data_IF_026316052656
#
_entry.id   IF_026316052656
#
_cell.length_a   1.000
_cell.length_b   1.000
_cell.length_c   1.000
_cell.angle_alpha   90.00
_cell.angle_beta   90.00
_cell.angle_gamma   90.00
#
_symmetry.space_group_name_H-M   'P 1'
#
loop_
_entity.id
_entity.type
_entity.pdbx_description
1 polymer ?
#
# COMPACT_ATOMS: atom_id res chain seq x y z
N UNK A 1 22.44 79.40 -20.24
CA UNK A 1 23.07 78.02 -20.68
C UNK A 1 23.38 76.73 -20.03
N UNK A 2 21.69 76.21 -20.18
CA UNK A 2 22.20 74.55 -20.18
C UNK A 2 22.86 73.83 -18.78
N UNK A 3 22.28 73.26 -17.37
CA UNK A 3 21.84 72.65 -16.68
C UNK A 3 22.58 71.72 -16.79
N UNK A 4 23.07 71.03 -15.59
CA UNK A 4 23.52 69.83 -15.11
C UNK A 4 22.95 68.21 -15.44
N UNK A 5 24.06 67.44 -15.54
CA UNK A 5 23.24 65.84 -16.00
C UNK A 5 23.09 65.34 -14.08
N UNK A 6 21.62 64.66 -14.55
CA UNK A 6 21.33 63.73 -13.39
C UNK A 6 21.71 62.54 -14.02
N UNK A 7 22.30 61.84 -13.13
CA UNK A 7 22.65 60.07 -12.77
C UNK A 7 21.24 59.50 -12.18
N UNK A 8 20.82 58.38 -13.32
CA UNK A 8 19.62 57.64 -13.24
C UNK A 8 20.44 56.14 -12.98
N UNK A 9 19.47 55.94 -11.55
CA UNK A 9 20.22 54.74 -10.98
C UNK A 9 19.29 53.43 -11.21
N UNK A 10 19.79 52.45 -11.43
CA UNK A 10 18.60 51.46 -11.54
C UNK A 10 18.89 50.53 -10.53
N UNK A 11 17.48 50.75 -10.29
CA UNK A 11 17.51 49.72 -8.99
C UNK A 11 16.84 47.82 -9.20
N UNK A 12 17.48 46.95 -9.26
CA UNK A 12 17.25 45.92 -9.21
C UNK A 12 16.49 44.86 -8.32
N UNK A 13 15.50 45.23 -8.11
CA UNK A 13 14.64 44.29 -7.54
C UNK A 13 14.79 42.35 -7.08
N UNK A 14 15.16 42.21 -6.07
CA UNK A 14 15.56 40.83 -5.92
C UNK A 14 13.95 40.36 -5.23
N UNK A 15 13.45 39.38 -6.28
CA UNK A 15 12.43 38.72 -5.79
C UNK A 15 12.46 37.49 -4.77
N UNK A 16 12.54 37.18 -3.54
CA UNK A 16 13.03 36.14 -2.81
C UNK A 16 11.39 35.41 -2.88
N UNK A 17 11.72 34.56 -3.99
CA UNK A 17 10.18 32.99 -3.69
C UNK A 17 10.22 32.16 -2.54
N UNK A 18 10.04 32.38 -1.50
CA UNK A 18 9.70 31.34 -0.27
C UNK A 18 9.54 29.99 -1.54
N UNK A 19 10.27 29.18 -1.59
CA UNK A 19 10.18 27.80 -1.93
C UNK A 19 9.49 26.76 -0.80
N UNK A 20 8.49 27.37 -0.48
CA UNK A 20 7.60 26.18 0.94
C UNK A 20 8.24 24.89 0.87
N UNK A 21 9.29 24.32 1.66
CA UNK A 21 9.18 22.71 1.19
C UNK A 21 8.07 22.35 1.90
N UNK A 22 6.80 21.75 0.79
CA UNK A 22 5.90 20.94 1.46
C UNK A 22 6.29 19.26 1.90
N UNK A 23 6.39 19.26 3.24
CA UNK A 23 6.82 17.73 3.52
C UNK A 23 5.30 16.92 2.73
N UNK A 24 5.62 15.98 1.65
CA UNK A 24 4.79 15.05 0.98
C UNK A 24 4.66 13.77 1.93
N UNK A 25 4.35 13.73 3.07
CA UNK A 25 4.51 13.01 4.43
C UNK A 25 2.99 13.23 5.12
N UNK A 26 2.17 13.92 4.69
CA UNK A 26 0.75 14.50 5.60
C UNK A 26 -0.35 14.08 4.99
N UNK A 27 -0.95 12.90 5.48
CA UNK A 27 -2.27 12.72 4.79
C UNK A 27 -2.99 13.78 4.91
N UNK A 28 -3.81 14.08 3.68
CA UNK A 28 -4.68 15.57 3.60
C UNK A 28 -5.99 14.81 4.74
N UNK A 29 -6.31 16.28 5.75
CA UNK A 29 -7.52 16.06 6.38
C UNK A 29 -8.69 15.94 5.42
N UNK A 30 -9.46 14.75 6.27
CA UNK A 30 -10.90 14.49 5.13
C UNK A 30 -11.57 16.14 5.30
N UNK A 31 -12.20 16.20 3.98
CA UNK A 31 -13.17 16.72 3.78
C UNK A 31 -14.40 16.66 4.58
N UNK A 32 -15.30 18.10 5.04
CA UNK A 32 -16.36 18.19 6.13
C UNK A 32 -17.14 16.89 6.22
N UNK A 33 -17.05 16.29 4.81
CA UNK A 33 -18.12 15.12 4.77
C UNK A 33 -17.33 13.63 5.05
N UNK A 34 -16.22 13.62 5.59
CA UNK A 34 -15.49 12.72 6.09
C UNK A 34 -15.08 11.63 4.87
N UNK A 35 -14.76 12.46 3.65
CA UNK A 35 -13.78 11.61 2.45
C UNK A 35 -12.74 12.51 2.20
N UNK A 36 -11.59 11.78 1.49
CA UNK A 36 -10.82 12.51 1.07
C UNK A 36 -10.46 12.27 -0.77
N UNK A 37 -9.55 13.07 -1.19
CA UNK A 37 -9.01 12.72 -2.54
C UNK A 37 -8.12 11.97 -2.68
N UNK A 38 -7.60 10.81 -3.27
CA UNK A 38 -7.17 10.29 -3.77
C UNK A 38 -6.52 10.33 -5.08
N UNK A 39 -5.13 9.99 -5.39
CA UNK A 39 -4.40 9.88 -7.08
C UNK A 39 -3.77 8.12 -6.69
N UNK A 40 -3.98 7.82 -7.96
CA UNK A 40 -3.96 6.37 -8.47
C UNK A 40 -2.74 6.83 -9.67
N UNK A 41 -1.64 7.42 -9.61
CA UNK A 41 -1.37 7.48 -10.84
C UNK A 41 -0.58 6.48 -11.68
N UNK A 42 -0.69 6.32 -12.95
CA UNK A 42 -0.28 5.14 -13.83
C UNK A 42 1.05 4.85 -13.70
N UNK A 43 1.16 3.77 -13.63
CA UNK A 43 3.03 3.20 -13.74
C UNK A 43 3.16 1.63 -14.27
N UNK A 44 3.17 2.00 -15.62
CA UNK A 44 3.68 0.67 -16.31
C UNK A 44 2.52 -0.06 -16.83
N UNK A 45 2.37 -0.87 -17.34
CA UNK A 45 1.06 -1.83 -17.98
C UNK A 45 0.90 -2.87 -16.54
N UNK A 46 -0.56 -2.90 -16.58
CA UNK A 46 -0.90 -4.21 -15.28
C UNK A 46 -0.54 -5.35 -15.57
N UNK A 47 -0.75 -6.03 -14.99
CA UNK A 47 -0.13 -7.64 -14.98
C UNK A 47 -1.43 -8.33 -15.37
N UNK A 48 -2.66 -7.87 -14.98
CA UNK A 48 -3.98 -8.09 -15.44
C UNK A 48 -4.96 -7.24 -15.78
N UNK A 49 -6.33 -7.26 -16.92
CA UNK A 49 -6.74 -6.23 -17.24
C UNK A 49 -7.39 -5.65 -15.84
N UNK A 50 -6.97 -4.30 -15.46
CA UNK A 50 -8.40 -3.81 -14.43
C UNK A 50 -7.88 -2.62 -14.50
N UNK A 51 -8.98 -1.94 -13.72
CA UNK A 51 -9.14 -0.31 -14.13
C UNK A 51 -8.61 0.20 -12.67
N UNK A 52 -8.18 1.38 -13.02
CA UNK A 52 -7.96 2.08 -11.76
C UNK A 52 -9.04 2.70 -10.55
N UNK A 53 -9.12 2.89 -9.26
CA UNK A 53 -10.71 3.46 -9.01
C UNK A 53 -10.81 4.82 -9.05
N UNK A 54 -11.49 5.16 -8.42
CA UNK A 54 -11.84 6.96 -8.97
C UNK A 54 -11.24 7.02 -7.59
N UNK A 55 -11.01 8.08 -7.79
CA UNK A 55 -10.12 9.20 -6.82
C UNK A 55 -11.21 10.06 -5.76
N UNK A 56 -11.59 10.55 -6.14
CA UNK A 56 -12.69 11.88 -5.69
C UNK A 56 -14.01 10.86 -5.15
N UNK A 57 -13.57 11.56 -3.61
CA UNK A 57 -14.65 11.72 -2.68
C UNK A 57 -14.48 10.14 -2.01
N UNK A 58 -13.32 9.40 -1.81
CA UNK A 58 -12.96 8.45 -0.85
C UNK A 58 -13.40 8.80 0.66
N UNK A 59 -14.14 7.61 0.82
CA UNK A 59 -14.64 7.45 2.33
C UNK A 59 -12.98 7.14 3.39
N UNK A 60 -13.05 8.15 4.20
CA UNK A 60 -11.58 8.13 5.02
C UNK A 60 -12.18 8.09 6.34
N UNK A 61 -13.22 7.19 7.40
CA UNK A 61 -13.90 6.89 7.84
C UNK A 61 -14.55 5.37 8.36
N UNK A 62 -14.44 4.91 9.35
CA UNK A 62 -15.18 3.24 9.93
C UNK A 62 -14.00 2.65 8.90
N UNK A 63 -14.98 1.15 8.97
CA UNK A 63 -13.66 -0.17 8.63
C UNK A 63 -14.55 -0.99 7.33
N UNK A 64 -14.34 -1.95 6.59
CA UNK A 64 -14.85 -2.62 5.93
C UNK A 64 -14.09 -4.24 6.23
N UNK A 65 -14.82 -5.16 6.07
CA UNK A 65 -14.76 -6.31 5.81
C UNK A 65 -14.61 -7.18 4.63
N UNK A 66 -13.40 -7.69 4.34
CA UNK A 66 -12.95 -8.47 3.60
C UNK A 66 -12.54 -10.14 3.64
N UNK A 67 -12.40 -11.16 2.95
CA UNK A 67 -12.38 -12.02 3.23
C UNK A 67 -11.29 -12.60 2.33
N UNK A 68 -9.71 -12.91 2.26
CA UNK A 68 -9.12 -13.81 1.50
C UNK A 68 -9.35 -14.87 1.41
N UNK A 69 -9.85 -15.45 0.55
CA UNK A 69 -9.82 -17.69 0.29
C UNK A 69 -8.59 -17.70 -0.16
N UNK A 70 -7.81 -18.64 1.16
CA UNK A 70 -6.43 -18.52 0.59
C UNK A 70 -6.72 -20.04 -0.28
N UNK A 71 -6.05 -21.07 -0.41
CA UNK A 71 -5.94 -22.73 -0.40
C UNK A 71 -5.93 -23.79 1.10
N UNK A 72 -4.38 -22.64 1.51
CA UNK A 72 -4.94 -23.36 3.03
C UNK A 72 -6.05 -22.56 3.91
N UNK A 73 -6.77 -22.14 3.85
CA UNK A 73 -7.95 -21.39 4.63
C UNK A 73 -8.65 -20.27 4.64
N UNK A 74 -9.57 -19.62 5.18
CA UNK A 74 -9.94 -18.46 5.20
C UNK A 74 -9.16 -17.25 5.95
N UNK A 75 -8.72 -16.32 5.78
CA UNK A 75 -8.03 -15.06 6.46
C UNK A 75 -9.09 -13.59 6.37
N UNK A 76 -10.10 -13.57 7.59
CA UNK A 76 -10.51 -12.66 7.96
C UNK A 76 -9.95 -10.92 7.74
N UNK A 77 -10.11 -10.11 7.13
CA UNK A 77 -9.59 -9.02 7.35
C UNK A 77 -10.63 -7.98 7.56
N UNK A 78 -10.15 -6.99 8.89
CA UNK A 78 -11.00 -5.53 9.03
C UNK A 78 -10.10 -4.30 8.20
N UNK A 79 -10.17 -4.18 7.16
CA UNK A 79 -10.25 -2.86 6.12
C UNK A 79 -10.27 -1.50 7.15
N UNK A 80 -9.28 -0.84 7.65
CA UNK A 80 -8.95 0.62 8.39
C UNK A 80 -9.03 2.01 7.22
N UNK A 81 -10.48 2.62 6.76
CA UNK A 81 -10.20 3.40 6.35
C UNK A 81 -9.76 4.94 7.08
N UNK A 82 -9.67 4.72 8.39
CA UNK A 82 -9.35 6.40 9.19
C UNK A 82 -7.85 6.01 8.81
N UNK A 83 -7.47 5.23 8.72
CA UNK A 83 -5.42 5.10 8.76
C UNK A 83 -4.86 4.80 6.93
N UNK A 84 -5.57 4.30 6.36
CA UNK A 84 -5.47 4.13 5.06
C UNK A 84 -6.49 4.32 3.77
N UNK A 85 -7.03 5.19 3.53
CA UNK A 85 -7.72 5.50 2.69
C UNK A 85 -8.41 5.10 1.25
N UNK A 86 -6.91 6.04 0.96
CA UNK A 86 -6.70 5.47 -0.68
C UNK A 86 -6.25 3.73 -0.83
N UNK A 87 -5.65 3.20 0.28
CA UNK A 87 -4.95 2.00 0.46
C UNK A 87 -6.26 1.14 0.36
N UNK A 88 -7.21 1.75 0.97
CA UNK A 88 -8.07 0.83 1.34
C UNK A 88 -9.07 0.73 -0.11
N UNK A 89 -9.12 1.71 -0.58
CA UNK A 89 -9.79 2.34 -1.93
C UNK A 89 -9.41 0.98 -2.97
N UNK A 90 -8.51 1.56 -3.03
CA UNK A 90 -7.48 0.51 -4.33
C UNK A 90 -7.71 -1.02 -4.05
N UNK A 91 -7.75 -1.52 -3.04
CA UNK A 91 -7.24 -2.91 -2.61
C UNK A 91 -9.10 -3.21 -2.36
N UNK A 92 -10.14 -2.46 -2.59
CA UNK A 92 -11.68 -3.22 -2.85
C UNK A 92 -11.85 -2.91 -3.83
N UNK A 93 -11.21 -1.89 -5.06
CA UNK A 93 -11.80 -1.92 -6.42
C UNK A 93 -10.85 -3.79 -6.67
N UNK A 94 -9.47 -3.44 -6.54
CA UNK A 94 -8.95 -4.57 -7.19
C UNK A 94 -9.74 -5.65 -6.64
N UNK A 95 -10.16 -6.08 -5.62
CA UNK A 95 -11.11 -7.40 -4.92
C UNK A 95 -12.65 -7.22 -5.94
N UNK A 96 -12.97 -6.12 -6.18
CA UNK A 96 -14.32 -6.29 -6.95
C UNK A 96 -13.87 -6.74 -8.41
N UNK A 97 -12.79 -6.41 -8.74
CA UNK A 97 -12.41 -6.58 -10.13
C UNK A 97 -12.66 -8.29 -10.44
N UNK A 98 -12.03 -8.75 -9.33
CA UNK A 98 -11.39 -10.00 -9.30
C UNK A 98 -9.68 -10.32 -9.77
N UNK A 99 -9.40 -9.05 -9.13
CA UNK A 99 -8.08 -9.18 -9.53
C UNK A 99 -6.88 -10.03 -8.86
N UNK A 100 -7.01 -10.32 -7.84
CA UNK A 100 -6.71 -11.09 -6.77
C UNK A 100 -6.79 -12.50 -6.99
N UNK A 101 -8.19 -13.33 -8.26
CA UNK A 101 -8.10 -14.63 -7.52
C UNK A 101 -7.33 -15.44 -9.37
N UNK A 102 -7.02 -16.78 -8.18
CA UNK A 102 -6.07 -17.12 -8.67
C UNK A 102 -4.72 -16.64 -8.97
N UNK A 103 -4.04 -15.95 -7.21
CA UNK A 103 -2.98 -15.23 -7.49
C UNK A 103 -1.83 -15.63 -6.49
N UNK A 104 -0.62 -16.33 -6.39
CA UNK A 104 -0.26 -16.56 -5.54
C UNK A 104 0.45 -15.49 -4.22
N UNK A 105 0.63 -16.11 -3.46
CA UNK A 105 1.34 -15.89 -2.49
C UNK A 105 3.09 -15.77 -3.10
N UNK A 106 3.83 -15.33 -3.70
CA UNK A 106 4.75 -15.60 -4.04
C UNK A 106 6.39 -15.08 -3.34
N UNK A 107 5.78 -14.80 -2.23
CA UNK A 107 7.66 -14.32 -1.06
C UNK A 107 6.51 -14.52 0.42
N UNK A 108 7.57 -15.70 1.03
CA UNK A 108 7.71 -15.75 2.85
C UNK A 108 8.98 -15.95 3.03
N UNK A 109 8.94 -15.16 4.76
CA UNK A 109 9.89 -15.03 5.23
C UNK A 109 9.76 -15.36 6.87
N UNK A 110 10.40 -16.36 7.24
CA UNK A 110 10.51 -16.83 8.34
C UNK A 110 11.31 -16.95 9.51
N UNK A 111 12.57 -15.88 8.58
CA UNK A 111 13.74 -15.19 9.75
C UNK A 111 13.99 -14.03 9.83
N UNK A 112 13.88 -13.26 10.75
CA UNK A 112 14.09 -11.83 11.41
C UNK A 112 12.65 -11.34 11.19
N UNK A 113 12.04 -11.14 9.74
CA UNK A 113 10.69 -10.41 9.65
C UNK A 113 9.86 -11.65 9.05
N UNK A 114 8.53 -11.51 9.70
CA UNK A 114 7.74 -12.87 9.42
C UNK A 114 6.75 -12.53 8.84
N UNK A 115 6.54 -12.61 7.75
CA UNK A 115 5.55 -11.98 6.35
C UNK A 115 5.21 -13.25 5.54
N UNK A 116 4.20 -13.03 4.96
CA UNK A 116 3.88 -13.78 3.91
C UNK A 116 3.30 -12.58 2.77
N UNK A 117 3.64 -12.69 1.53
CA UNK A 117 3.65 -11.82 0.42
C UNK A 117 3.14 -11.96 -0.54
N UNK A 118 1.40 -11.80 -1.21
CA UNK A 118 0.81 -11.92 -2.11
C UNK A 118 0.39 -10.32 -2.90
N UNK A 119 -0.21 -10.70 -4.08
CA UNK A 119 -1.51 -9.58 -4.40
C UNK A 119 -0.29 -9.20 -5.88
N UNK A 120 0.77 -10.06 -6.34
CA UNK A 120 1.40 -9.92 -8.14
C UNK A 120 0.59 -11.16 -8.86
N UNK A 121 -0.07 -10.79 -9.23
CA UNK A 121 -0.86 -11.60 -10.49
C UNK A 121 0.12 -12.39 -11.31
N UNK A 122 1.44 -12.07 -11.59
CA UNK A 122 2.59 -12.68 -12.17
C UNK A 122 3.41 -13.26 -11.32
N UNK A 123 3.36 -13.97 -10.03
CA UNK A 123 3.95 -14.19 -9.10
C UNK A 123 5.84 -13.90 -8.80
N UNK A 124 6.13 -12.60 -9.97
CA UNK A 124 7.56 -12.61 -10.11
C UNK A 124 8.20 -11.41 -8.94
N UNK A 125 7.21 -10.58 -8.09
CA UNK A 125 7.27 -9.64 -7.30
C UNK A 125 7.58 -8.32 -7.57
N UNK A 126 7.47 -7.95 -9.11
CA UNK A 126 7.48 -7.20 -9.87
C UNK A 126 6.33 -6.32 -10.29
N UNK A 127 5.06 -7.52 -10.59
CA UNK A 127 3.90 -7.26 -10.94
C UNK A 127 3.07 -6.24 -10.01
N UNK A 128 2.20 -5.77 -10.99
CA UNK A 128 1.22 -5.01 -10.16
C UNK A 128 -0.21 -4.03 -10.96
N UNK A 129 -0.66 -3.09 -10.33
CA UNK A 129 -2.11 -2.85 -10.92
C UNK A 129 -1.85 -2.02 -12.49
N UNK A 130 -0.97 -1.70 -12.45
CA UNK A 130 -0.56 -0.57 -14.11
C UNK A 130 -0.74 1.05 -13.12
N UNK A 131 -1.19 1.25 -11.87
CA UNK A 131 -0.69 2.16 -11.10
C UNK A 131 0.08 2.07 -9.87
N UNK A 132 0.17 3.25 -9.36
CA UNK A 132 0.98 3.26 -8.03
C UNK A 132 -0.02 3.79 -7.14
N UNK A 133 0.13 3.21 -5.45
CA UNK A 133 -1.08 3.97 -3.96
C UNK A 133 0.21 4.70 -3.80
N UNK A 134 -0.21 6.16 -2.92
CA UNK A 134 0.39 6.78 -1.77
C UNK A 134 0.76 6.08 -0.74
N UNK A 135 1.76 6.50 0.22
CA UNK A 135 2.09 5.74 1.37
C UNK A 135 1.02 6.80 2.77
N UNK A 136 1.01 5.87 3.25
CA UNK A 136 -0.20 6.38 4.27
C UNK A 136 0.25 6.18 5.66
N UNK A 137 1.42 6.24 6.13
CA UNK A 137 2.27 6.14 7.22
C UNK A 137 2.71 7.21 7.89
N UNK A 138 2.74 6.91 9.74
CA UNK A 138 2.92 7.26 10.77
C UNK A 138 4.50 7.11 10.98
N UNK A 139 4.78 7.90 12.18
CA UNK A 139 6.43 7.55 12.76
C UNK A 139 6.88 6.49 13.47
N UNK A 140 5.51 5.96 14.04
CA UNK A 140 4.82 5.42 15.12
C UNK A 140 4.69 3.94 14.88
N UNK A 141 4.67 3.69 13.19
CA UNK A 141 3.60 2.86 12.93
C UNK A 141 4.67 1.53 13.39
N UNK A 142 4.19 0.36 13.68
CA UNK A 142 4.50 -0.62 14.13
C UNK A 142 3.71 -2.00 13.38
N UNK A 143 4.53 -3.11 13.05
CA UNK A 143 3.56 -4.63 12.50
C UNK A 143 3.52 -5.93 13.47
N UNK A 144 3.35 -5.34 14.48
CA UNK A 144 2.43 -7.11 15.22
C UNK A 144 1.96 -7.70 14.16
N UNK A 145 2.06 -9.44 14.88
CA UNK A 145 1.23 -10.39 14.59
C UNK A 145 -0.30 -9.96 14.34
N UNK A 146 -1.13 -10.34 13.04
CA UNK A 146 -1.89 -10.06 12.54
C UNK A 146 -1.93 -8.42 11.69
N UNK A 147 -1.03 -8.45 11.36
CA UNK A 147 -0.87 -7.00 10.88
C UNK A 147 -1.12 -7.12 9.13
N UNK A 148 -1.83 -6.37 8.25
CA UNK A 148 -1.56 -6.73 6.51
C UNK A 148 -1.35 -4.67 6.13
N UNK A 149 0.08 -5.01 5.38
CA UNK A 149 0.09 -3.99 5.14
C UNK A 149 0.90 -4.10 3.19
N UNK A 150 0.72 -2.54 2.74
CA UNK A 150 1.31 -2.71 1.28
C UNK A 150 2.54 -2.52 1.09
N UNK A 151 2.88 -3.93 -0.14
CA UNK A 151 4.31 -3.64 -0.27
C UNK A 151 4.57 -3.08 -1.28
N UNK A 152 5.70 -2.20 -1.58
CA UNK A 152 6.28 -0.98 -2.11
C UNK A 152 7.27 -1.58 -2.95
N UNK A 153 8.18 -0.12 -3.74
CA UNK A 153 9.20 -0.77 -4.69
C UNK A 153 10.28 -0.25 -4.00
N UNK A 154 10.13 -0.39 -2.59
CA UNK A 154 11.59 0.49 -1.90
C UNK A 154 11.46 1.91 -1.99
N UNK A 155 10.22 2.50 -2.47
CA UNK A 155 10.23 3.62 -2.51
C UNK A 155 8.92 4.88 -2.29
N UNK A 156 9.00 5.73 -1.38
CA UNK A 156 7.53 5.97 -1.50
C UNK A 156 6.87 6.50 -2.55
N UNK A 157 5.60 6.16 -1.67
CA UNK A 157 4.29 6.38 -2.78
C UNK A 157 4.42 5.22 -4.09
N UNK A 158 5.31 4.14 -4.07
CA UNK A 158 5.37 3.35 -4.79
C UNK A 158 4.30 2.22 -4.70
N UNK A 159 3.02 1.94 -3.56
CA UNK A 159 2.76 0.97 -3.52
C UNK A 159 1.59 0.62 -4.67
N UNK A 160 1.01 -0.83 -4.84
CA UNK A 160 0.70 -1.15 -6.23
C UNK A 160 -0.75 -1.71 -5.72
N UNK A 161 -0.47 -3.11 -5.90
CA UNK A 161 -1.70 -4.27 -5.78
C UNK A 161 -0.87 -5.08 -4.96
N UNK A 162 0.30 -4.96 -4.54
CA UNK A 162 0.93 -6.25 -3.50
C UNK A 162 0.82 -6.13 -1.74
N UNK A 163 0.49 -6.90 -1.30
CA UNK A 163 0.64 -6.91 0.30
C UNK A 163 1.03 -8.33 1.03
N UNK A 164 1.17 -7.57 2.54
CA UNK A 164 2.00 -8.85 2.98
C UNK A 164 1.40 -8.36 4.72
N UNK A 165 0.74 -10.21 4.72
CA UNK A 165 0.35 -10.97 6.14
C UNK A 165 1.53 -10.88 6.56
N UNK A 166 1.35 -9.92 8.69
CA UNK A 166 2.77 -10.58 9.19
C UNK A 166 1.79 -11.26 9.89
N UNK A 167 2.51 -12.69 10.04
CA UNK A 167 1.90 -13.70 10.96
C UNK A 167 2.84 -14.20 12.54
N UNK A 168 3.96 -13.39 12.27
CA UNK A 168 4.38 -13.08 14.18
C UNK A 168 5.13 -11.74 14.01
N UNK A 169 5.11 -11.20 15.25
CA UNK A 169 5.53 -9.86 15.29
C UNK A 169 6.83 -9.41 14.31
N UNK A 170 7.13 -8.50 13.11
CA UNK A 170 8.35 -8.28 12.72
C UNK A 170 8.73 -6.64 13.01
N UNK A 171 10.17 -6.62 13.16
CA UNK A 171 11.06 -5.72 13.51
C UNK A 171 11.15 -4.96 11.95
N UNK A 172 10.06 -4.23 11.16
CA UNK A 172 9.87 -3.40 9.68
C UNK A 172 9.92 -1.99 10.50
N UNK A 173 10.49 -0.99 9.69
CA UNK A 173 10.75 0.33 9.51
C UNK A 173 9.10 0.47 9.24
N UNK A 174 8.70 2.06 9.77
CA UNK A 174 7.71 2.57 9.06
C UNK A 174 6.99 2.95 7.71
N UNK A 175 7.69 2.33 6.78
CA UNK A 175 7.46 2.98 5.79
C UNK A 175 6.60 2.05 4.83
N UNK A 176 5.74 1.08 5.54
CA UNK A 176 4.77 -0.19 4.52
C UNK A 176 3.34 0.49 5.28
N UNK A 177 2.51 0.70 4.47
CA UNK A 177 0.91 1.34 4.94
C UNK A 177 0.04 0.26 4.95
N UNK A 178 -0.09 0.36 6.95
CA UNK A 178 -1.05 -0.53 7.22
C UNK A 178 -2.66 -0.26 6.86
N UNK A 179 -3.29 -0.97 6.13
CA UNK A 179 -4.54 -0.72 5.91
C UNK A 179 -5.59 -1.81 6.88
N UNK A 180 -4.88 -2.96 6.90
CA UNK A 180 -5.83 -3.79 7.59
C UNK A 180 -5.26 -4.39 8.53
N UNK A 181 -5.92 -5.41 9.70
CA UNK A 181 -6.14 -6.43 10.30
C UNK A 181 -6.42 -7.77 9.92
N UNK A 182 -5.85 -8.44 10.30
CA UNK A 182 -6.09 -10.17 10.17
C UNK A 182 -6.89 -10.39 12.07
N UNK A 183 -7.91 -11.75 11.62
CA UNK A 183 -8.09 -11.72 12.93
C UNK A 183 -6.86 -13.13 13.34
N UNK A 184 -7.43 -13.55 14.80
CA UNK A 184 -6.74 -14.81 15.34
C UNK A 184 -6.15 -16.09 13.80
N UNK A 185 -7.43 -16.78 13.94
CA UNK A 185 -7.50 -17.62 13.14
C UNK A 185 -7.30 -17.47 11.71
N UNK A 186 -6.90 -16.20 11.25
CA UNK A 186 -6.27 -15.91 9.86
C UNK A 186 -4.61 -15.62 9.68
N UNK A 187 -4.63 -14.78 10.94
CA UNK A 187 -3.11 -15.08 11.42
C UNK A 187 -2.43 -16.62 11.83
N UNK A 188 -3.24 -17.72 12.57
CA UNK A 188 -3.32 -18.89 12.30
C UNK A 188 -2.78 -19.75 11.45
N UNK A 189 -3.48 -19.19 10.40
CA UNK A 189 -3.51 -19.83 9.07
C UNK A 189 -2.21 -19.28 8.19
N UNK A 190 -2.10 -18.34 8.33
CA UNK A 190 -0.38 -17.86 7.63
C UNK A 190 0.66 -18.19 8.23
N UNK A 191 0.81 -18.38 9.78
CA UNK A 191 1.84 -19.54 10.58
C UNK A 191 1.95 -20.78 10.33
N UNK A 192 0.43 -21.36 9.96
CA UNK A 192 0.38 -22.85 9.35
C UNK A 192 1.11 -23.11 7.89
N UNK A 193 0.84 -21.66 7.04
CA UNK A 193 1.94 -21.84 5.60
C UNK A 193 3.58 -21.74 5.74
N UNK A 194 3.85 -20.71 7.04
CA UNK A 194 4.89 -20.51 7.46
C UNK A 194 5.79 -21.59 7.75
N UNK A 195 4.87 -22.06 8.97
CA UNK A 195 5.64 -23.61 9.64
C UNK A 195 5.98 -24.82 8.45
N UNK A 196 5.57 -24.54 7.30
CA UNK A 196 5.81 -25.44 6.35
C UNK A 196 7.45 -25.47 5.78
N UNK A 197 7.41 -23.66 6.07
CA UNK A 197 8.97 -23.11 5.45
C UNK A 197 8.65 -22.47 4.01
N UNK A 198 9.84 -22.56 3.75
CA UNK A 198 10.52 -21.97 2.14
C UNK A 198 10.95 -22.82 1.45
N UNK A 199 10.89 -23.11 -0.11
CA UNK A 199 11.44 -23.70 -0.94
C UNK A 199 12.66 -23.20 -1.35
N UNK A 200 13.81 -24.58 -1.55
CA UNK A 200 14.52 -24.18 -1.11
C UNK A 200 15.91 -23.71 -2.48
N UNK A 201 14.66 -23.61 -3.51
CA UNK A 201 15.32 -23.40 -4.98
C UNK A 201 15.77 -21.92 -5.00
N UNK A 202 14.69 -20.97 -3.99
CA UNK A 202 14.99 -19.93 -4.04
C UNK A 202 15.21 -19.08 -2.85
N UNK A 203 14.92 -19.88 -1.85
CA UNK A 203 14.80 -19.39 -0.26
C UNK A 203 13.40 -18.60 0.04
N UNK A 204 12.53 -17.89 -0.16
CA UNK A 204 11.28 -17.38 -0.41
C UNK A 204 10.16 -17.99 -0.89
N UNK A 205 10.08 -18.80 -1.99
CA UNK A 205 8.58 -19.28 -2.32
C UNK A 205 8.36 -20.37 -1.32
N UNK A 206 6.69 -19.88 -0.70
CA UNK A 206 6.60 -21.06 0.40
C UNK A 206 6.66 -22.28 -0.27
N UNK A 207 6.76 -23.33 0.44
CA UNK A 207 6.39 -25.02 0.44
C UNK A 207 4.44 -25.17 0.48
N UNK A 208 4.36 -24.53 1.03
CA UNK A 208 2.97 -24.89 1.12
C UNK A 208 2.27 -24.27 -0.27
N UNK A 209 1.39 -24.74 -0.58
CA UNK A 209 0.74 -23.81 -1.19
C UNK A 209 -0.41 -22.94 -1.04
N UNK A 210 0.12 -21.67 -1.39
CA UNK A 210 -0.62 -20.68 -0.93
C UNK A 210 -1.32 -19.43 -2.22
N UNK A 211 -2.25 -19.72 -2.77
CA UNK A 211 -3.31 -19.04 -3.50
C UNK A 211 -4.48 -18.39 -3.42
N UNK A 212 -5.04 -17.08 -3.55
CA UNK A 212 -5.55 -16.54 -2.95
C UNK A 212 -7.10 -16.79 -4.16
N UNK A 213 -7.51 -18.18 -4.04
CA UNK A 213 -9.03 -18.50 -4.26
C UNK A 213 -9.79 -17.35 -5.29
N UNK A 214 -9.96 -16.21 -3.96
CA UNK A 214 -10.61 -15.22 -4.73
C UNK A 214 -10.92 -14.40 -2.80
N UNK A 215 -10.94 -13.10 -3.56
CA UNK A 215 -11.43 -12.06 -2.68
C UNK A 215 -12.86 -11.62 -2.13
N UNK A 216 -13.58 -12.06 -0.91
CA UNK A 216 -14.44 -11.63 -0.46
C UNK A 216 -15.07 -10.33 0.11
N UNK A 217 -16.10 -9.25 -0.13
CA UNK A 217 -16.26 -8.42 0.11
C UNK A 217 -17.55 -8.34 1.34
N UNK A 218 -17.40 -7.72 2.13
CA UNK A 218 -18.73 -7.78 2.99
C UNK A 218 -19.42 -6.94 3.72
#
# INVERSE_FOLDING_TARGET
>A
MRISPSALVLTLLLSLGLAGCADANQSADPAPDGSVTCEFPPAGNPARPVDPPSGEAVPATGTVTATLQLTAGEVALTLDREKAPCTVASFLSLAEQGYFDGTECHRLVDTGIFILQCGDPTATGTGGPGYTVPDEVSKDLTYPAGTVAMANASSPNTGGSQFFLVWADTPLPPKYTVFATMDQAGTDVVGGIAAQGVAAEDGISPIAEAVIEAVTLG
#
